data_IF_980016123365
#
_entry.id   IF_980016123365
#
_cell.length_a   1.000
_cell.length_b   1.000
_cell.length_c   1.000
_cell.angle_alpha   90.00
_cell.angle_beta   90.00
_cell.angle_gamma   90.00
#
_symmetry.space_group_name_H-M   'P 1'
#
loop_
_entity.id
_entity.type
_entity.pdbx_description
1 polymer ?
#
# COMPACT_ATOMS: atom_id res chain seq x y z
N UNK A 1 -10.70 5.00 2.18
CA UNK A 1 -10.82 3.95 0.96
C UNK A 1 -10.05 3.02 1.50
N UNK A 2 -10.57 1.87 1.25
CA UNK A 2 -10.58 0.39 1.22
C UNK A 2 -8.72 -0.36 1.33
N UNK A 3 -8.17 0.98 1.53
CA UNK A 3 -6.29 0.47 1.12
C UNK A 3 -6.02 -0.28 1.69
N UNK A 4 -5.91 0.64 3.48
CA UNK A 4 -5.37 -0.37 4.35
C UNK A 4 -5.85 -2.13 4.47
N UNK A 5 -7.06 -1.95 3.89
CA UNK A 5 -7.74 -3.39 4.20
C UNK A 5 -7.03 -4.13 3.16
N UNK A 6 -7.16 -3.76 1.96
CA UNK A 6 -6.69 -4.14 0.60
C UNK A 6 -4.66 -4.65 0.65
N UNK A 7 -4.63 -3.22 1.33
CA UNK A 7 -2.53 -4.08 1.54
C UNK A 7 -2.66 -5.42 2.49
N UNK A 8 -3.08 -5.24 3.77
CA UNK A 8 -2.66 -6.10 5.01
C UNK A 8 -3.59 -7.05 4.03
N UNK A 9 -4.34 -7.34 3.29
CA UNK A 9 -4.68 -8.71 2.57
C UNK A 9 -3.75 -9.19 1.40
N UNK A 10 -3.14 -8.32 0.80
CA UNK A 10 -2.42 -9.22 -0.43
C UNK A 10 -1.05 -8.84 0.44
N UNK A 11 -0.65 -8.39 1.39
CA UNK A 11 0.77 -8.88 1.97
C UNK A 11 0.34 -10.51 2.29
N UNK A 12 -0.93 -10.54 3.16
CA UNK A 12 -1.18 -11.79 3.84
C UNK A 12 -1.21 -12.72 2.29
N UNK A 13 -1.52 -12.25 1.84
CA UNK A 13 -2.00 -13.38 0.28
C UNK A 13 -0.49 -13.83 0.06
N UNK A 14 0.58 -12.74 -0.17
CA UNK A 14 1.98 -12.86 -0.71
C UNK A 14 2.58 -14.08 0.36
N UNK A 15 2.49 -13.70 1.71
CA UNK A 15 3.22 -14.61 2.62
C UNK A 15 2.71 -15.61 2.77
N UNK A 16 1.34 -16.11 2.28
CA UNK A 16 0.51 -17.34 2.05
C UNK A 16 1.23 -18.30 1.05
N UNK A 17 1.92 -17.51 -0.39
CA UNK A 17 2.60 -17.80 -1.20
C UNK A 17 3.94 -18.35 -0.82
N UNK A 18 4.71 -18.11 -0.10
CA UNK A 18 5.32 -18.27 0.37
C UNK A 18 6.59 -17.00 0.24
N UNK A 19 6.31 -16.16 -0.06
CA UNK A 19 6.83 -15.05 -0.12
C UNK A 19 7.72 -13.73 1.38
N UNK A 20 8.66 -13.11 1.60
CA UNK A 20 9.37 -12.58 2.89
C UNK A 20 8.89 -11.00 2.27
N UNK A 21 7.65 -10.60 3.42
CA UNK A 21 7.32 -8.98 3.32
C UNK A 21 7.50 -8.08 3.97
N UNK A 22 7.59 -7.02 3.64
CA UNK A 22 7.74 -6.09 4.37
C UNK A 22 6.81 -5.23 4.25
N UNK A 23 5.68 -4.82 5.33
CA UNK A 23 4.53 -3.83 5.35
C UNK A 23 5.12 -2.53 5.82
N UNK A 24 5.11 -1.55 5.29
CA UNK A 24 5.28 -0.05 5.57
C UNK A 24 4.22 0.63 5.51
N UNK A 25 3.57 1.13 7.12
CA UNK A 25 2.72 2.18 7.26
C UNK A 25 2.90 3.42 7.18
N UNK A 26 2.45 4.06 6.04
CA UNK A 26 3.27 6.10 5.50
C UNK A 26 1.86 6.67 6.35
N UNK A 27 0.38 6.30 6.68
CA UNK A 27 -0.55 6.78 6.85
C UNK A 27 -0.05 7.77 8.28
N UNK A 28 -0.34 8.84 8.37
CA UNK A 28 0.17 9.37 9.90
C UNK A 28 -0.82 8.96 11.01
N UNK A 29 -1.96 8.32 10.38
CA UNK A 29 -3.30 7.99 11.10
C UNK A 29 -3.12 6.67 12.00
N UNK A 30 -1.76 6.04 11.12
CA UNK A 30 -1.88 4.31 12.07
C UNK A 30 -2.57 3.68 11.82
N UNK A 31 -3.33 3.45 10.80
CA UNK A 31 -4.80 2.53 10.79
C UNK A 31 -4.17 1.28 10.28
N UNK A 32 -3.25 1.14 9.77
CA UNK A 32 -2.16 -0.18 9.54
C UNK A 32 -1.95 -0.92 10.48
N UNK A 33 -0.97 0.03 11.05
CA UNK A 33 -0.18 -0.70 12.12
C UNK A 33 -1.19 -0.70 13.23
N UNK A 34 -2.25 -0.35 13.67
CA UNK A 34 -3.25 -0.25 14.81
C UNK A 34 -3.92 -2.21 14.22
N UNK A 35 -4.42 -1.92 12.70
CA UNK A 35 -4.92 -2.69 12.67
C UNK A 35 -4.05 -4.71 12.50
N UNK A 36 -2.87 -4.38 12.41
CA UNK A 36 -1.73 -5.11 12.77
C UNK A 36 -1.80 -6.02 14.18
N UNK A 37 -2.09 -5.23 14.99
CA UNK A 37 -2.11 -5.64 16.34
C UNK A 37 -1.08 -4.66 17.25
N UNK A 38 -0.40 -3.74 16.79
CA UNK A 38 0.70 -3.32 16.89
C UNK A 38 0.34 -1.58 17.56
N UNK A 39 -0.53 -1.54 17.76
CA UNK A 39 -1.62 0.04 18.62
C UNK A 39 -0.33 0.18 19.22
N UNK A 40 0.18 -0.26 20.42
CA UNK A 40 1.36 0.32 21.40
C UNK A 40 2.43 0.84 20.64
N UNK A 41 3.14 0.38 20.09
CA UNK A 41 4.17 1.09 18.94
C UNK A 41 3.88 1.93 18.51
N UNK A 42 2.05 2.65 18.32
CA UNK A 42 2.27 3.76 17.35
C UNK A 42 2.23 4.99 18.15
N UNK A 43 2.78 5.31 19.55
CA UNK A 43 2.92 5.65 20.65
C UNK A 43 3.87 5.87 21.06
N UNK A 44 4.82 4.82 20.56
CA UNK A 44 6.36 4.35 21.01
C UNK A 44 7.59 6.25 20.66
N UNK A 45 8.17 6.06 21.73
CA UNK A 45 8.98 7.34 21.36
C UNK A 45 10.29 7.03 20.44
N UNK A 46 11.03 8.55 19.98
CA UNK A 46 12.08 8.02 18.81
C UNK A 46 13.15 6.71 18.95
N UNK A 47 13.51 6.45 18.02
CA UNK A 47 13.41 6.79 16.91
C UNK A 47 12.04 6.10 15.99
N UNK A 48 11.38 7.53 15.11
CA UNK A 48 10.29 6.36 14.45
C UNK A 48 10.37 6.88 12.94
N UNK A 49 9.59 6.30 12.48
CA UNK A 49 9.42 6.65 10.82
C UNK A 49 9.06 7.79 10.31
N UNK A 50 8.62 9.23 11.64
CA UNK A 50 8.93 10.85 11.28
C UNK A 50 10.57 10.63 11.51
N UNK A 51 11.30 10.05 12.23
CA UNK A 51 12.63 10.50 12.50
C UNK A 51 13.46 10.16 11.22
N UNK A 52 12.85 9.21 10.98
CA UNK A 52 13.98 7.98 9.61
C UNK A 52 14.00 9.10 8.24
N UNK A 53 12.63 9.30 7.96
CA UNK A 53 12.00 10.02 6.79
C UNK A 53 12.75 11.75 6.89
N UNK A 54 12.45 12.48 7.75
CA UNK A 54 12.85 13.95 8.41
C UNK A 54 14.37 13.98 8.11
N UNK A 55 15.00 12.85 8.82
CA UNK A 55 16.50 13.66 9.52
C UNK A 55 17.34 12.04 8.44
N UNK A 56 18.14 13.03 7.73
CA UNK A 56 19.33 12.34 6.76
C UNK A 56 20.22 11.28 7.53
N UNK A 57 20.63 11.34 8.67
CA UNK A 57 21.41 11.08 9.52
C UNK A 57 21.22 9.93 10.32
N UNK A 58 19.18 9.98 10.59
CA UNK A 58 18.94 8.65 11.16
C UNK A 58 18.16 7.75 10.29
N UNK A 59 18.32 7.85 9.12
CA UNK A 59 17.73 7.15 7.97
C UNK A 59 18.06 5.62 8.02
N UNK A 60 19.28 5.58 8.70
CA UNK A 60 19.80 3.82 9.19
C UNK A 60 19.22 3.33 10.20
N UNK A 61 18.31 3.45 10.90
CA UNK A 61 17.56 3.65 12.09
C UNK A 61 16.67 2.66 11.76
N UNK A 62 15.99 2.75 10.42
CA UNK A 62 15.28 2.11 10.31
C UNK A 62 14.79 0.30 10.66
N UNK A 63 15.93 -0.21 10.38
CA UNK A 63 16.26 -1.12 10.32
C UNK A 63 15.93 -1.61 12.14
N UNK A 64 15.69 -0.63 12.90
CA UNK A 64 15.81 -1.30 14.32
C UNK A 64 13.95 -0.48 14.68
N UNK A 65 13.15 0.19 13.29
CA UNK A 65 11.79 0.26 13.43
C UNK A 65 11.24 -0.68 12.79
N UNK A 66 11.62 -2.07 12.75
CA UNK A 66 11.33 -3.34 12.32
C UNK A 66 10.57 -4.08 13.15
N UNK A 67 9.31 -4.41 13.12
CA UNK A 67 8.50 -5.30 13.96
C UNK A 67 7.91 -6.34 13.41
N UNK A 68 8.66 -7.50 13.86
CA UNK A 68 8.20 -8.83 13.30
C UNK A 68 6.50 -9.16 13.85
N UNK A 69 5.52 -9.55 12.56
CA UNK A 69 4.51 -10.06 12.75
C UNK A 69 4.29 -11.11 11.74
N UNK A 70 3.48 -12.44 12.57
CA UNK A 70 2.98 -13.72 11.89
C UNK A 70 3.30 -13.92 10.39
N UNK A 71 2.80 -12.58 9.68
CA UNK A 71 2.52 -13.13 8.25
C UNK A 71 3.44 -11.88 7.40
N UNK A 72 4.26 -10.72 7.59
CA UNK A 72 5.05 -10.07 8.05
C UNK A 72 5.56 -9.46 8.73
N UNK A 73 6.93 -8.90 8.07
CA UNK A 73 7.50 -7.65 8.93
C UNK A 73 6.90 -5.92 8.94
N UNK A 74 6.75 -5.26 9.56
CA UNK A 74 6.49 -3.99 9.26
C UNK A 74 7.12 -2.62 9.94
N UNK A 75 6.95 -1.57 9.12
CA UNK A 75 7.81 -0.77 9.30
C UNK A 75 6.35 0.42 10.12
N UNK A 76 6.27 0.13 11.19
CA UNK A 76 4.82 1.13 11.54
C UNK A 76 4.91 2.45 11.05
N UNK A 77 3.80 3.07 11.35
CA UNK A 77 3.42 4.71 11.75
C UNK A 77 3.51 5.04 12.88
N UNK A 78 3.95 6.44 13.56
CA UNK A 78 4.09 7.00 14.32
C UNK A 78 2.97 8.14 14.65
N UNK A 79 2.52 8.74 15.62
CA UNK A 79 2.10 9.75 16.25
C UNK A 79 2.83 10.80 15.52
N UNK A 80 4.40 10.26 15.62
CA UNK A 80 5.08 12.31 15.26
C UNK A 80 4.81 12.35 13.67
N UNK A 81 4.50 11.12 12.65
CA UNK A 81 3.76 11.35 11.40
C UNK A 81 3.22 12.55 11.12
N UNK A 82 2.03 13.06 11.73
CA UNK A 82 1.36 13.87 11.90
C UNK A 82 1.66 14.99 11.18
N UNK A 83 3.38 15.68 11.72
CA UNK A 83 4.25 16.58 11.53
C UNK A 83 4.85 16.45 10.06
N UNK A 84 5.40 14.99 9.61
CA UNK A 84 6.21 14.93 8.59
C UNK A 84 5.92 15.91 7.41
N UNK A 85 4.79 16.46 7.03
CA UNK A 85 4.70 17.04 5.85
C UNK A 85 5.53 18.25 5.72
N UNK A 86 5.55 19.40 6.63
CA UNK A 86 6.26 20.53 6.60
C UNK A 86 7.55 20.05 6.31
N UNK A 87 8.12 19.09 7.40
CA UNK A 87 9.46 18.62 7.20
C UNK A 87 10.39 18.27 5.88
N UNK A 88 9.15 17.43 5.24
CA UNK A 88 9.13 16.58 3.77
C UNK A 88 9.38 18.05 2.71
N UNK A 89 8.37 18.83 2.94
CA UNK A 89 8.55 20.23 1.94
C UNK A 89 9.73 21.05 2.31
N UNK A 90 10.70 20.70 3.24
CA UNK A 90 11.95 21.90 3.37
C UNK A 90 12.81 20.37 2.86
N UNK A 91 12.75 19.63 2.87
CA UNK A 91 13.88 18.65 2.57
C UNK A 91 14.15 19.02 0.87
N UNK A 92 15.32 18.71 0.34
CA UNK A 92 15.86 18.90 -1.03
C UNK A 92 15.39 17.91 -1.90
N UNK A 93 14.95 16.88 -1.25
CA UNK A 93 14.49 15.40 -2.09
C UNK A 93 13.15 14.96 -1.54
N UNK A 94 12.41 15.83 -1.37
CA UNK A 94 11.00 16.23 -0.85
C UNK A 94 10.38 14.57 -1.08
N UNK A 95 10.24 14.19 -2.01
CA UNK A 95 9.50 13.02 -2.92
C UNK A 95 10.13 12.19 -2.40
N UNK A 96 11.29 11.64 -1.99
CA UNK A 96 12.69 10.36 -2.30
C UNK A 96 12.86 10.19 -0.75
N UNK A 97 12.41 10.54 0.37
CA UNK A 97 13.33 10.29 2.00
C UNK A 97 12.74 8.42 1.84
N UNK A 98 11.48 8.01 1.56
CA UNK A 98 11.31 7.05 1.62
C UNK A 98 12.08 5.74 0.86
N UNK A 99 12.59 6.15 -0.24
CA UNK A 99 13.54 5.63 -1.32
C UNK A 99 14.32 5.40 -0.82
N UNK A 100 14.98 6.45 -0.26
CA UNK A 100 16.10 6.46 0.43
C UNK A 100 16.32 6.31 1.81
N UNK A 101 15.27 5.78 2.61
CA UNK A 101 15.23 5.04 3.43
C UNK A 101 15.04 3.92 3.43
N UNK A 102 14.42 3.37 2.95
CA UNK A 102 14.51 1.91 2.46
C UNK A 102 15.81 1.17 1.63
N UNK A 103 16.74 2.22 1.21
CA UNK A 103 17.71 1.68 1.18
C UNK A 103 18.79 0.93 2.01
N UNK A 104 18.03 1.42 3.47
CA UNK A 104 18.85 0.64 4.72
C UNK A 104 18.34 -0.22 5.05
N UNK A 105 17.15 -0.80 4.86
CA UNK A 105 16.40 -2.15 4.86
C UNK A 105 17.08 -3.32 4.55
N UNK A 106 17.38 -4.35 5.10
CA UNK A 106 17.82 -5.72 4.61
C UNK A 106 16.57 -6.07 3.24
N UNK A 107 17.97 -6.78 2.44
CA UNK A 107 17.48 -7.26 0.91
C UNK A 107 17.37 -8.17 1.32
N UNK A 108 16.58 -8.97 2.05
CA UNK A 108 16.04 -10.24 2.23
C UNK A 108 14.43 -10.41 1.52
N UNK A 109 13.74 -8.67 1.87
CA UNK A 109 12.20 -9.32 1.03
C UNK A 109 11.69 -9.48 -0.17
N UNK A 110 11.08 -10.36 -0.28
CA UNK A 110 10.52 -10.12 -2.03
C UNK A 110 9.73 -9.06 -2.13
N UNK A 111 9.07 -9.15 -1.51
CA UNK A 111 8.12 -7.90 -1.54
C UNK A 111 8.14 -6.52 -0.53
N UNK A 112 8.25 -5.62 -0.66
CA UNK A 112 7.54 -4.28 0.25
C UNK A 112 6.23 -3.79 -0.63
N UNK A 113 4.71 -3.91 0.65
CA UNK A 113 3.70 -3.08 -0.01
C UNK A 113 3.65 -1.73 1.37
N UNK A 114 3.22 -0.52 0.80
CA UNK A 114 3.55 0.91 1.19
C UNK A 114 1.82 0.95 1.19
N UNK A 115 1.75 1.02 2.59
CA UNK A 115 -0.16 1.73 2.78
C UNK A 115 0.20 3.13 2.86
N UNK A 116 -0.42 4.05 1.72
CA UNK A 116 -0.30 5.49 1.82
C UNK A 116 -1.16 6.18 2.44
N UNK A 117 -1.10 7.48 2.59
CA UNK A 117 -1.94 8.21 3.06
C UNK A 117 -3.18 8.51 2.27
N UNK A 118 -4.24 9.00 2.39
CA UNK A 118 -5.24 9.27 1.66
C UNK A 118 -5.35 10.89 0.61
N UNK A 119 -4.62 11.17 1.12
CA UNK A 119 -4.46 12.83 0.43
C UNK A 119 -3.30 12.79 -1.07
N UNK A 120 -3.29 13.32 -1.40
CA UNK A 120 -2.01 13.87 -2.39
C UNK A 120 -1.04 14.88 -2.09
N UNK A 121 -0.25 14.15 -1.46
CA UNK A 121 0.94 15.26 -1.18
C UNK A 121 2.29 14.77 -0.74
N UNK A 122 3.24 15.10 -0.07
CA UNK A 122 4.51 14.59 -0.17
C UNK A 122 5.16 13.31 0.15
N UNK A 123 3.94 12.50 1.24
CA UNK A 123 4.35 10.88 1.51
C UNK A 123 3.59 10.15 0.55
N UNK A 124 2.58 11.17 -0.41
CA UNK A 124 2.11 9.92 -1.50
C UNK A 124 3.17 9.96 -2.80
N UNK A 125 3.89 11.10 -2.80
CA UNK A 125 4.99 10.99 -4.08
C UNK A 125 6.31 10.37 -3.40
N UNK A 126 6.48 10.13 -2.18
CA UNK A 126 7.51 9.42 -1.11
C UNK A 126 7.35 7.90 -2.04
N UNK A 127 6.12 7.42 -1.35
CA UNK A 127 5.57 6.16 -1.84
C UNK A 127 5.82 5.48 -3.18
N UNK A 128 5.23 6.69 -4.24
CA UNK A 128 5.08 6.84 -5.33
C UNK A 128 6.49 6.12 -5.81
N UNK A 129 7.05 7.47 -5.80
CA UNK A 129 8.89 7.07 -6.48
C UNK A 129 9.38 5.97 -5.95
N UNK A 130 9.60 5.61 -4.02
CA UNK A 130 10.24 4.24 -3.84
C UNK A 130 9.48 3.09 -4.48
N UNK A 131 7.97 3.22 -4.72
CA UNK A 131 7.54 1.77 -5.20
C UNK A 131 7.34 1.84 -6.70
N UNK A 132 7.57 2.79 -7.42
CA UNK A 132 7.24 2.88 -8.78
C UNK A 132 6.18 1.69 -9.65
N UNK A 133 4.98 1.39 -8.79
CA UNK A 133 4.48 0.57 -9.34
C UNK A 133 3.48 0.26 -8.05
N UNK A 134 1.75 1.05 -8.41
CA UNK A 134 0.66 0.91 -7.51
C UNK A 134 -0.10 0.03 -8.21
N UNK A 135 -1.18 -0.18 -6.78
CA UNK A 135 -2.01 -0.80 -6.74
C UNK A 135 -3.12 -0.18 -6.65
N UNK A 136 -4.30 0.25 -6.96
CA UNK A 136 -5.24 1.00 -7.00
C UNK A 136 -6.45 0.67 -6.51
N UNK A 137 -7.24 0.85 -5.41
CA UNK A 137 -8.25 0.32 -4.59
C UNK A 137 -9.55 1.18 -5.14
N UNK A 138 -10.27 1.12 -5.46
CA UNK A 138 -11.31 1.70 -5.97
C UNK A 138 -12.55 1.32 -5.02
N UNK A 139 -13.96 2.59 -5.07
CA UNK A 139 -15.06 2.19 -4.71
C UNK A 139 -15.70 1.98 -6.01
N UNK A 140 -17.39 1.48 -6.31
CA UNK A 140 -17.74 1.52 -7.33
C UNK A 140 -19.20 2.38 -7.13
N UNK A 141 -18.44 3.75 -7.24
CA UNK A 141 -18.96 4.53 -6.56
C UNK A 141 -19.11 6.37 -7.65
N UNK A 142 -19.73 6.56 -8.53
CA UNK A 142 -19.05 7.63 -9.21
C UNK A 142 -18.28 8.80 -9.20
N UNK A 143 -18.25 9.44 -7.64
CA UNK A 143 -17.26 10.23 -7.28
C UNK A 143 -16.16 9.70 -7.60
N UNK A 144 -15.56 7.93 -7.87
CA UNK A 144 -14.29 7.46 -8.02
C UNK A 144 -13.84 7.92 -9.19
N UNK A 145 -14.82 8.40 -10.83
CA UNK A 145 -13.90 8.59 -11.74
C UNK A 145 -13.41 10.20 -11.61
N UNK A 146 -13.46 11.35 -10.29
CA UNK A 146 -12.98 12.42 -10.50
C UNK A 146 -11.76 11.95 -9.61
N UNK A 147 -11.44 10.89 -8.52
CA UNK A 147 -10.34 10.49 -7.99
C UNK A 147 -9.09 10.03 -8.69
N UNK A 148 -9.68 9.08 -9.81
CA UNK A 148 -8.80 8.88 -10.97
C UNK A 148 -8.17 10.03 -11.80
N UNK A 149 -8.82 11.09 -12.22
CA UNK A 149 -8.60 11.76 -12.83
C UNK A 149 -7.12 12.66 -11.92
N UNK A 150 -7.65 12.99 -10.75
CA UNK A 150 -6.36 13.81 -9.87
C UNK A 150 -5.40 13.46 -9.66
N UNK A 151 -5.55 11.54 -9.32
CA UNK A 151 -4.93 10.92 -9.20
C UNK A 151 -3.70 10.52 -10.46
N UNK A 152 -4.42 10.06 -11.49
CA UNK A 152 -3.37 10.38 -12.58
C UNK A 152 -2.54 11.74 -13.52
N UNK A 153 -2.80 12.73 -12.85
CA UNK A 153 -2.63 13.61 -13.47
C UNK A 153 -1.27 13.93 -12.30
N UNK A 154 -1.74 13.40 -11.14
CA UNK A 154 -0.37 13.87 -9.85
C UNK A 154 0.16 12.99 -9.90
N UNK A 155 0.30 11.34 -10.67
CA UNK A 155 1.35 10.53 -11.21
C UNK A 155 1.70 11.17 -12.51
N UNK A 156 1.05 12.03 -13.37
CA UNK A 156 2.33 12.37 -15.10
C UNK A 156 2.76 13.59 -14.12
N UNK A 157 2.60 14.40 -13.20
CA UNK A 157 3.66 15.31 -12.58
C UNK A 157 4.94 14.83 -12.07
N UNK A 158 4.68 13.55 -11.26
CA UNK A 158 5.51 13.25 -10.39
C UNK A 158 6.70 12.49 -11.34
N UNK A 159 6.17 11.81 -12.57
CA UNK A 159 6.71 11.49 -13.02
C UNK A 159 7.82 11.72 -14.10
N UNK A 160 7.50 13.20 -14.39
CA UNK A 160 8.04 14.13 -15.20
C UNK A 160 8.93 14.62 -14.11
N UNK A 161 8.76 14.89 -12.69
CA UNK A 161 9.27 15.56 -11.61
C UNK A 161 10.93 15.21 -11.75
N UNK A 162 10.98 13.90 -11.66
CA UNK A 162 11.80 13.02 -10.76
C UNK A 162 12.48 11.99 -12.27
N UNK A 163 11.87 12.09 -13.60
CA UNK A 163 12.34 11.04 -14.34
C UNK A 163 12.16 10.06 -14.37
N UNK A 164 11.10 9.58 -13.83
CA UNK A 164 10.83 8.05 -13.33
C UNK A 164 9.15 7.64 -14.13
N UNK A 165 9.04 6.40 -14.06
CA UNK A 165 7.91 5.57 -14.56
C UNK A 165 7.32 4.33 -13.30
N UNK A 166 5.89 5.08 -12.86
CA UNK A 166 5.30 4.33 -11.84
C UNK A 166 4.04 3.75 -12.88
N UNK A 167 3.77 2.33 -12.65
CA UNK A 167 3.27 1.25 -13.09
C UNK A 167 1.98 0.97 -12.48
N UNK A 168 0.91 0.92 -13.34
CA UNK A 168 -0.06 0.22 -12.39
C UNK A 168 -0.47 -1.08 -12.75
N UNK A 169 -0.01 -1.87 -11.43
CA UNK A 169 -0.50 -2.98 -11.15
C UNK A 169 -1.67 -3.86 -11.41
N UNK A 170 -2.89 -3.24 -10.91
CA UNK A 170 -3.94 -3.46 -10.64
C UNK A 170 -5.08 -2.90 -10.72
N UNK A 171 -6.12 -2.83 -10.63
CA UNK A 171 -7.18 -2.36 -9.98
C UNK A 171 -7.67 -2.92 -9.29
N UNK A 172 -8.37 -2.48 -7.46
CA UNK A 172 -9.06 -3.82 -6.34
C UNK A 172 -10.53 -3.02 -6.37
N UNK A 173 -11.25 -3.10 -6.81
CA UNK A 173 -12.47 -2.69 -6.81
C UNK A 173 -13.20 -3.93 -5.44
N UNK A 174 -13.18 -2.94 -4.60
CA UNK A 174 -13.71 -3.06 -3.69
C UNK A 174 -14.99 -2.63 -3.10
N UNK A 175 -15.37 -3.19 -1.89
CA UNK A 175 -16.70 -3.15 -1.52
C UNK A 175 -18.15 -3.04 -2.22
N UNK A 176 -17.93 -4.00 -3.20
CA UNK A 176 -19.02 -3.98 -4.35
C UNK A 176 -20.79 -4.42 -3.79
N UNK A 177 -21.34 -3.43 -3.83
CA UNK A 177 -22.56 -4.15 -3.74
C UNK A 177 -23.41 -4.04 -5.39
N UNK A 178 -23.34 -5.33 -5.96
CA UNK A 178 -23.69 -5.78 -7.18
C UNK A 178 -25.06 -5.40 -7.35
N UNK A 179 -26.03 -4.76 -6.37
CA UNK A 179 -27.30 -4.62 -6.64
C UNK A 179 -27.95 -3.05 -7.09
N UNK A 180 -26.65 -2.23 -6.94
CA UNK A 180 -26.82 -1.12 -7.72
C UNK A 180 -26.55 -0.65 -8.79
N UNK A 181 -27.68 -0.15 -9.79
CA UNK A 181 -27.36 0.40 -11.32
C UNK A 181 -26.35 1.16 -11.50
N UNK A 182 -25.51 1.63 -10.73
CA UNK A 182 -24.27 2.99 -10.28
C UNK A 182 -22.91 1.84 -10.36
N UNK A 183 -23.07 0.95 -9.21
CA UNK A 183 -21.86 0.38 -9.46
C UNK A 183 -21.59 -0.83 -10.61
N UNK A 184 -22.30 -1.31 -11.73
CA UNK A 184 -21.84 -1.61 -12.54
C UNK A 184 -21.49 -1.19 -13.81
N UNK A 185 -22.23 0.43 -13.67
CA UNK A 185 -21.85 1.50 -14.92
C UNK A 185 -20.51 2.44 -14.57
N UNK A 186 -19.79 1.82 -13.04
CA UNK A 186 -18.46 2.06 -12.49
C UNK A 186 -17.65 1.33 -13.14
N UNK A 187 -18.06 -0.22 -12.68
CA UNK A 187 -17.03 -1.31 -13.00
C UNK A 187 -16.53 -1.61 -14.40
N UNK A 188 -17.73 -1.35 -15.08
CA UNK A 188 -17.37 -1.28 -16.90
C UNK A 188 -16.38 -0.13 -17.38
N UNK A 189 -16.91 1.26 -16.55
CA UNK A 189 -16.03 2.62 -16.81
C UNK A 189 -14.45 1.81 -16.65
N UNK A 190 -14.71 1.13 -15.15
CA UNK A 190 -12.85 0.25 -14.66
C UNK A 190 -12.14 -0.02 -16.00
N UNK A 191 -13.10 -1.50 -16.07
CA UNK A 191 -12.44 -2.10 -16.96
C UNK A 191 -12.41 -1.88 -18.49
N UNK A 192 -13.19 -0.39 -19.05
CA UNK A 192 -12.80 0.28 -20.08
C UNK A 192 -11.72 1.06 -20.19
N UNK A 193 -11.25 1.65 -19.43
CA UNK A 193 -10.33 2.37 -18.65
C UNK A 193 -9.17 2.11 -18.29
N UNK A 194 -8.90 0.64 -17.98
CA UNK A 194 -7.91 0.28 -17.07
C UNK A 194 -7.62 -1.77 -18.39
N UNK A 195 -8.20 -1.70 -19.84
CA UNK A 195 -8.06 -2.72 -20.16
C UNK A 195 -6.65 -3.29 -20.55
N UNK A 196 -5.51 -2.66 -20.91
CA UNK A 196 -4.34 -3.33 -20.33
C UNK A 196 -3.68 -3.64 -18.91
N UNK A 197 -4.56 -3.65 -17.82
CA UNK A 197 -4.55 -3.87 -16.37
C UNK A 197 -5.60 -4.42 -15.86
N UNK A 198 -4.81 -5.79 -14.77
CA UNK A 198 -6.01 -6.09 -14.36
C UNK A 198 -7.02 -5.95 -13.36
N UNK A 199 -7.72 -5.86 -13.42
CA UNK A 199 -9.36 -5.72 -12.70
C UNK A 199 -10.02 -6.42 -11.65
N UNK A 200 -9.50 -6.27 -10.36
CA UNK A 200 -9.83 -7.51 -9.15
C UNK A 200 -11.33 -7.17 -8.43
N UNK A 201 -11.81 -7.79 -7.90
CA UNK A 201 -12.83 -7.53 -7.36
C UNK A 201 -13.06 -7.97 -5.97
N UNK A 202 -13.04 -7.36 -4.90
CA UNK A 202 -13.33 -7.75 -3.34
C UNK A 202 -14.52 -7.28 -3.05
N UNK A 203 -15.32 -8.66 -2.61
CA UNK A 203 -16.66 -7.85 -1.91
C UNK A 203 -16.56 -7.48 -0.73
N UNK A 204 -17.49 -7.06 -0.39
CA UNK A 204 -17.85 -5.99 1.35
C UNK A 204 -18.14 -7.21 2.28
N UNK A 205 -17.33 -7.71 3.16
CA UNK A 205 -17.34 -8.71 4.06
C UNK A 205 -16.76 -8.33 5.95
N UNK A 206 -18.13 -8.15 6.34
CA UNK A 206 -17.44 -7.92 8.09
C UNK A 206 -16.43 -9.15 8.14
N UNK A 207 -16.05 -10.32 8.03
CA UNK A 207 -14.85 -11.11 8.08
C UNK A 207 -13.29 -10.00 8.20
N UNK A 208 -13.36 -9.13 6.71
CA UNK A 208 -12.41 -8.59 6.30
C UNK A 208 -11.95 -7.47 7.44
N UNK A 209 -13.02 -6.92 8.11
CA UNK A 209 -12.58 -5.67 8.94
C UNK A 209 -12.45 -6.60 10.29
N UNK A 210 -13.43 -7.90 10.52
CA UNK A 210 -12.92 -8.67 11.89
C UNK A 210 -11.76 -8.77 11.79
N UNK A 211 -10.64 -9.39 11.13
CA UNK A 211 -10.16 -9.70 10.88
C UNK A 211 -8.21 -8.49 11.48
N UNK A 212 -8.84 -7.60 10.66
CA UNK A 212 -8.07 -6.41 11.19
C UNK A 212 -8.32 -6.10 12.43
N UNK A 213 -9.72 -6.33 12.77
CA UNK A 213 -9.40 -5.82 14.35
C UNK A 213 -8.91 -6.79 15.29
N UNK A 214 -8.20 -8.22 14.84
CA UNK A 214 -7.88 -8.97 15.97
C UNK A 214 -6.33 -9.06 15.59
N UNK A 215 -5.66 -7.62 14.74
CA UNK A 215 -4.66 -7.77 14.59
C UNK A 215 -3.79 -8.28 12.86
N UNK A 216 -4.76 -8.40 12.51
CA UNK A 216 -4.21 -9.68 11.10
C UNK A 216 -4.83 -9.98 9.77
N UNK A 217 -4.85 -10.50 8.86
CA UNK A 217 -5.47 -10.82 7.57
C UNK A 217 -6.14 -11.55 7.82
N UNK A 218 -7.15 -11.87 6.87
CA UNK A 218 -7.88 -12.91 6.49
C UNK A 218 -7.46 -14.22 6.20
N UNK A 219 -6.28 -14.13 5.70
CA UNK A 219 -5.42 -15.48 5.66
C UNK A 219 -5.14 -16.23 7.04
N UNK A 220 -4.93 -15.56 8.21
CA UNK A 220 -4.66 -16.04 9.68
C UNK A 220 -6.01 -16.01 10.53
N UNK A 221 -6.46 -14.59 10.55
CA UNK A 221 -7.65 -14.61 11.09
C UNK A 221 -9.28 -14.75 11.03
N UNK A 222 -9.22 -15.57 9.17
CA UNK A 222 -10.55 -15.86 8.85
C UNK A 222 -10.24 -16.90 7.73
N UNK A 223 -9.69 -17.96 7.89
CA UNK A 223 -9.54 -19.04 7.13
C UNK A 223 -10.17 -19.75 6.14
N UNK A 224 -11.30 -19.32 6.17
CA UNK A 224 -12.41 -19.97 6.04
C UNK A 224 -13.19 -18.87 5.23
N UNK A 225 -12.73 -17.48 4.89
CA UNK A 225 -13.65 -16.59 4.11
C UNK A 225 -14.07 -16.49 2.82
N UNK A 226 -14.87 -16.23 1.80
CA UNK A 226 -14.82 -17.00 0.53
C UNK A 226 -14.19 -15.30 -0.13
N UNK A 227 -13.19 -14.20 0.51
CA UNK A 227 -13.04 -13.46 -0.45
C UNK A 227 -11.12 -14.02 -0.60
N UNK A 228 -10.93 -14.99 0.25
CA UNK A 228 -9.36 -15.55 0.27
C UNK A 228 -9.25 -15.76 -0.70
N UNK A 229 -9.81 -16.42 -2.45
CA UNK A 229 -9.65 -16.41 -3.61
C UNK A 229 -9.27 -15.31 -4.72
N UNK A 230 -10.05 -14.40 -3.83
CA UNK A 230 -9.93 -12.94 -4.61
C UNK A 230 -8.47 -12.59 -4.51
N UNK A 231 -8.18 -12.22 -3.16
CA UNK A 231 -6.93 -11.74 -2.74
C UNK A 231 -5.83 -13.06 -3.53
N UNK A 232 -5.97 -13.82 -2.91
CA UNK A 232 -4.63 -15.27 -4.32
C UNK A 232 -4.58 -14.98 -5.59
N UNK A 233 -5.60 -14.47 -6.10
CA UNK A 233 -5.90 -14.20 -7.31
C UNK A 233 -5.12 -12.70 -7.66
N UNK A 234 -5.06 -11.76 -7.00
CA UNK A 234 -4.29 -10.50 -6.77
C UNK A 234 -3.27 -10.73 -5.92
N UNK A 235 -2.13 -11.34 -5.86
CA UNK A 235 -1.24 -11.98 -5.29
C UNK A 235 -0.28 -12.78 -6.28
N UNK A 236 -1.13 -13.89 -7.28
CA UNK A 236 -0.77 -14.36 -8.29
C UNK A 236 -0.23 -13.58 -9.60
N UNK A 237 -1.44 -12.34 -9.63
CA UNK A 237 -1.36 -11.68 -10.55
C UNK A 237 0.30 -10.59 -10.39
N UNK A 238 0.49 -10.17 -9.01
CA UNK A 238 1.21 -9.65 -8.85
C UNK A 238 2.84 -10.27 -9.54
N UNK A 239 3.20 -11.74 -8.90
CA UNK A 239 4.19 -12.66 -9.16
C UNK A 239 4.50 -12.54 -10.79
N UNK A 240 3.30 -12.83 -11.52
CA UNK A 240 3.34 -12.88 -12.89
C UNK A 240 4.16 -11.50 -13.56
N UNK A 241 3.45 -10.97 -13.14
CA UNK A 241 4.03 -9.76 -13.47
C UNK A 241 5.35 -8.99 -13.08
N UNK A 242 5.80 -9.36 -11.92
CA UNK A 242 7.15 -9.37 -11.36
C UNK A 242 8.02 -10.53 -12.07
N UNK A 243 7.97 -11.73 -12.17
CA UNK A 243 8.02 -12.66 -12.35
C UNK A 243 9.05 -12.28 -14.14
N UNK A 244 8.19 -11.56 -14.98
CA UNK A 244 8.00 -11.43 -16.21
C UNK A 244 9.20 -10.16 -16.34
N UNK A 245 9.65 -9.68 -15.70
CA UNK A 245 10.77 -8.44 -15.14
C UNK A 245 11.89 -9.27 -15.27
N UNK A 246 12.05 -9.88 -14.49
CA UNK A 246 13.41 -10.42 -14.24
C UNK A 246 14.08 -11.13 -15.35
N UNK A 247 13.07 -11.81 -16.03
CA UNK A 247 13.64 -12.76 -16.97
C UNK A 247 13.57 -11.57 -18.21
N UNK A 248 13.32 -10.33 -18.30
CA UNK A 248 13.57 -9.20 -19.62
C UNK A 248 14.79 -8.71 -19.45
N UNK A 249 15.59 -8.49 -18.29
CA UNK A 249 16.88 -7.47 -17.86
C UNK A 249 18.07 -8.61 -17.64
N UNK A 250 17.67 -10.24 -18.30
CA UNK A 250 19.08 -11.32 -18.46
C UNK A 250 18.93 -11.30 -19.88
#
# INVERSE_FOLDING_TARGET
MGKTAVAINVAGALNERGHDVLFVDLDPQGNATENLGMRDVYDEGPPSLFDVLSDAEKRSSVTDLVREHEEMDVVPSNIDMTAVEPELTLSRRSGQQLSLTLEHVDHEYDYVIIDCPPFLGNLMDNALYAAQNMLIPALAETTSKRAFELLFDHVSSLEKDYDIRIRERGVVINRIDVRKNQAREMIEWIEDAFDDTPVWKVRERAAVQRAMTNGGSLFVEAPQCDQLPSFRDIARGLDEQFRRRRASHD
#
